data_IF_334705015093
#
_entry.id   IF_334705015093
#
_cell.length_a   1.000
_cell.length_b   1.000
_cell.length_c   1.000
_cell.angle_alpha   90.00
_cell.angle_beta   90.00
_cell.angle_gamma   90.00
#
_symmetry.space_group_name_H-M   'P 1'
#
loop_
_entity.id
_entity.type
_entity.pdbx_description
1 polymer ?
#
# COMPACT_ATOMS: atom_id res chain seq x y z
N UNK A 1 13.17 -38.74 44.60
CA UNK A 1 13.68 -37.60 44.44
C UNK A 1 13.79 -36.95 43.41
N UNK A 2 14.03 -37.94 42.03
CA UNK A 2 14.06 -36.92 40.65
C UNK A 2 12.70 -36.50 40.01
N UNK A 3 10.98 -37.71 40.66
CA UNK A 3 10.50 -37.72 39.89
C UNK A 3 9.69 -35.66 40.35
N UNK A 4 9.48 -34.97 41.50
CA UNK A 4 9.05 -34.49 42.23
C UNK A 4 10.29 -32.82 41.92
N UNK A 5 10.53 -32.70 41.67
CA UNK A 5 11.85 -31.96 41.07
C UNK A 5 11.62 -31.84 39.13
N UNK A 6 11.31 -32.66 38.84
CA UNK A 6 10.62 -33.13 36.96
C UNK A 6 9.14 -32.51 37.35
N UNK A 7 8.38 -33.00 38.25
CA UNK A 7 6.51 -32.45 38.15
C UNK A 7 7.08 -30.94 38.32
N UNK A 8 7.59 -30.39 39.15
CA UNK A 8 7.75 -28.65 39.54
C UNK A 8 8.38 -28.22 38.28
N UNK A 9 9.30 -28.22 37.66
CA UNK A 9 10.01 -27.94 36.65
C UNK A 9 9.26 -27.72 35.26
N UNK A 10 8.04 -29.25 35.07
CA UNK A 10 7.16 -28.86 34.06
C UNK A 10 6.03 -28.12 34.43
N UNK A 11 5.47 -27.74 35.50
CA UNK A 11 4.22 -26.99 35.90
C UNK A 11 4.82 -25.76 35.63
N UNK A 12 6.45 -25.14 36.23
CA UNK A 12 6.70 -23.90 35.75
C UNK A 12 7.14 -23.89 33.89
N UNK A 13 7.15 -24.71 33.16
CA UNK A 13 7.25 -24.46 32.39
C UNK A 13 6.00 -24.57 31.65
N UNK A 14 5.11 -25.19 31.99
CA UNK A 14 3.62 -24.62 31.33
C UNK A 14 3.39 -23.30 31.76
N UNK A 15 3.33 -23.35 32.90
CA UNK A 15 2.99 -21.70 33.15
C UNK A 15 3.32 -20.90 32.28
N UNK A 16 5.33 -20.84 32.17
CA UNK A 16 5.37 -19.77 31.67
C UNK A 16 4.76 -19.97 30.23
N UNK A 17 4.10 -20.87 29.12
CA UNK A 17 4.00 -21.17 28.05
C UNK A 17 2.76 -20.83 28.16
N UNK A 18 1.63 -20.90 29.02
CA UNK A 18 0.53 -20.03 29.22
C UNK A 18 0.56 -18.72 28.91
N UNK A 19 1.51 -17.91 29.91
CA UNK A 19 1.66 -16.67 30.08
C UNK A 19 2.17 -16.34 28.88
N UNK A 20 3.06 -15.97 28.35
CA UNK A 20 3.31 -16.24 26.63
C UNK A 20 2.28 -15.91 25.75
N UNK A 21 1.24 -17.08 26.00
CA UNK A 21 0.27 -17.29 24.95
C UNK A 21 -0.89 -16.36 25.41
N UNK A 22 -1.44 -16.48 26.40
CA UNK A 22 -2.32 -15.30 26.90
C UNK A 22 -1.78 -13.89 26.51
N UNK A 23 -0.15 -13.48 26.72
CA UNK A 23 0.53 -12.17 26.22
C UNK A 23 0.36 -11.82 24.53
N UNK A 24 0.29 -13.30 23.78
CA UNK A 24 0.40 -13.04 22.52
C UNK A 24 -1.61 -12.55 22.07
N UNK A 25 -2.20 -13.19 22.92
CA UNK A 25 -3.24 -12.80 22.21
C UNK A 25 -4.08 -10.70 22.30
N UNK A 26 -2.95 -10.66 22.93
CA UNK A 26 -3.50 -9.03 22.90
C UNK A 26 -2.57 -8.20 21.74
N UNK A 27 -2.23 -9.05 20.36
CA UNK A 27 -2.21 -8.06 19.08
C UNK A 27 -3.44 -7.95 18.33
N UNK A 28 -3.28 -7.18 18.53
CA UNK A 28 -4.40 -5.77 17.90
C UNK A 28 -4.88 -6.30 16.41
N UNK A 29 -5.81 -6.85 15.93
CA UNK A 29 -6.38 -6.66 14.45
C UNK A 29 -6.17 -5.27 14.04
N UNK A 30 -5.55 -4.97 12.84
CA UNK A 30 -6.02 -3.96 12.26
C UNK A 30 -7.12 -3.50 12.10
N UNK A 31 -7.94 -2.42 12.95
CA UNK A 31 -9.01 -1.83 12.87
C UNK A 31 -8.84 -1.38 11.57
N UNK A 32 -9.50 -1.86 10.52
CA UNK A 32 -9.61 -1.48 9.03
C UNK A 32 -10.50 -0.64 8.88
N UNK A 33 -10.50 0.91 9.21
CA UNK A 33 -11.08 2.40 9.28
C UNK A 33 -12.17 2.33 8.02
N UNK A 34 -13.00 2.99 8.65
CA UNK A 34 -14.24 3.53 7.15
C UNK A 34 -14.05 5.00 6.79
N UNK A 35 -14.11 5.13 6.16
CA UNK A 35 -14.37 6.70 5.21
C UNK A 35 -14.98 6.74 4.23
N UNK A 36 -15.74 7.88 4.06
CA UNK A 36 -16.90 8.44 3.33
C UNK A 36 -16.49 8.20 1.93
N UNK A 37 -17.50 7.63 0.80
CA UNK A 37 -16.87 7.61 -0.45
C UNK A 37 -17.05 9.14 -0.95
N UNK A 38 -16.21 9.71 -1.81
CA UNK A 38 -16.31 11.20 -2.30
C UNK A 38 -17.58 11.36 -3.33
N UNK A 39 -18.06 10.05 -3.78
CA UNK A 39 -18.41 10.45 -5.10
C UNK A 39 -20.15 9.82 -4.54
N UNK A 40 -20.31 9.06 -4.21
CA UNK A 40 -21.56 8.33 -3.40
C UNK A 40 -21.69 8.92 -2.09
N UNK A 41 -21.31 9.43 -1.09
CA UNK A 41 -20.92 9.70 0.10
C UNK A 41 -21.62 8.48 1.14
N UNK A 42 -21.33 7.04 0.58
CA UNK A 42 -21.08 5.40 1.13
C UNK A 42 -19.84 5.41 1.93
N UNK A 43 -20.04 4.80 3.26
CA UNK A 43 -19.30 4.40 4.09
C UNK A 43 -18.21 3.04 3.34
N UNK A 44 -17.04 3.22 2.94
CA UNK A 44 -16.21 2.39 2.61
C UNK A 44 -15.48 1.76 3.32
N UNK A 45 -14.01 0.83 2.64
CA UNK A 45 -13.03 0.52 3.94
C UNK A 45 -12.00 1.60 3.63
N UNK A 46 -10.58 1.79 3.89
CA UNK A 46 -10.03 2.72 4.05
C UNK A 46 -8.92 2.33 2.92
N UNK A 47 -8.79 0.55 2.58
CA UNK A 47 -7.97 -0.02 1.77
C UNK A 47 -8.62 -0.32 0.44
N UNK A 48 -9.82 0.36 -0.07
CA UNK A 48 -10.53 -0.03 -0.72
C UNK A 48 -10.44 1.10 -1.82
N UNK A 49 -9.71 0.17 -3.38
CA UNK A 49 -9.53 0.55 -4.49
C UNK A 49 -10.57 1.34 -5.61
N UNK A 50 -11.54 1.04 -5.12
CA UNK A 50 -13.09 1.02 -5.81
C UNK A 50 -13.78 0.77 -4.68
N UNK A 51 -14.92 1.87 -4.92
CA UNK A 51 -16.13 1.63 -4.11
C UNK A 51 -17.15 0.58 -4.53
N UNK A 52 -17.37 -0.52 -3.69
CA UNK A 52 -18.43 -1.01 -3.93
C UNK A 52 -19.94 -0.25 -4.08
N UNK A 53 -20.23 0.20 -4.03
CA UNK A 53 -21.92 1.13 -4.16
C UNK A 53 -22.48 1.86 -5.56
N UNK A 54 -20.75 2.11 -6.04
CA UNK A 54 -20.45 3.38 -7.67
C UNK A 54 -19.71 2.95 -8.24
N UNK A 55 -19.38 1.93 -7.83
CA UNK A 55 -17.50 1.26 -8.86
C UNK A 55 -16.71 2.70 -9.21
N UNK A 56 -16.89 3.64 -8.26
CA UNK A 56 -16.02 4.61 -8.22
C UNK A 56 -14.29 4.76 -7.78
N UNK A 57 -13.62 5.27 -8.76
CA UNK A 57 -11.76 4.89 -8.11
C UNK A 57 -11.47 5.95 -6.84
N UNK A 58 -10.71 4.67 -5.99
CA UNK A 58 -10.51 5.11 -4.76
C UNK A 58 -9.04 5.68 -4.77
N UNK A 59 -8.40 6.21 -4.22
CA UNK A 59 -6.69 6.58 -3.92
C UNK A 59 -6.60 6.78 -2.44
N UNK A 60 -5.81 6.44 -1.93
CA UNK A 60 -5.39 6.83 -0.65
C UNK A 60 -3.54 7.01 0.17
N UNK A 61 -3.42 7.38 0.76
CA UNK A 61 -1.86 8.03 0.56
C UNK A 61 -1.34 6.71 1.88
N UNK A 62 -0.01 6.29 1.23
CA UNK A 62 0.23 4.82 2.11
C UNK A 62 1.11 5.01 3.28
N UNK A 63 1.40 6.79 3.74
CA UNK A 63 1.99 7.42 4.67
C UNK A 63 1.49 7.67 5.35
N UNK A 64 -0.02 8.27 5.35
CA UNK A 64 -0.94 9.24 6.16
C UNK A 64 -2.40 8.38 6.45
N UNK A 65 -2.33 7.42 5.14
CA UNK A 65 -3.91 6.96 4.95
C UNK A 65 -5.18 7.76 4.66
N UNK A 66 -4.53 9.45 4.05
CA UNK A 66 -5.76 10.05 3.48
C UNK A 66 -6.19 9.97 2.35
N UNK A 67 -7.27 10.14 2.20
CA UNK A 67 -8.31 10.59 0.84
C UNK A 67 -6.91 11.07 -0.31
N UNK A 68 -6.70 10.67 -1.03
CA UNK A 68 -6.19 11.63 -2.46
C UNK A 68 -6.78 11.79 -3.64
N UNK A 69 -7.62 13.26 -3.98
CA UNK A 69 -8.65 13.20 -4.31
C UNK A 69 -8.76 13.61 -6.17
N UNK A 70 -7.02 13.71 -5.86
CA UNK A 70 -6.57 14.55 -6.73
C UNK A 70 -5.03 13.36 -7.58
N UNK A 71 -5.09 13.64 -9.12
CA UNK A 71 -4.01 13.42 -9.78
C UNK A 71 -2.37 14.06 -9.24
N UNK A 72 -2.62 14.95 -8.69
CA UNK A 72 -1.06 15.94 -8.34
C UNK A 72 -0.04 15.36 -7.85
N UNK A 73 -0.28 14.04 -7.64
CA UNK A 73 1.18 13.44 -7.08
C UNK A 73 1.66 13.55 -5.79
N UNK A 74 0.59 14.08 -4.84
CA UNK A 74 0.87 14.42 -3.43
C UNK A 74 -0.03 14.90 -2.48
N UNK A 75 0.32 14.19 -1.56
CA UNK A 75 -1.04 14.10 -0.05
C UNK A 75 -0.80 15.49 0.18
N UNK A 76 -2.55 16.02 0.59
CA UNK A 76 -2.36 17.14 0.86
C UNK A 76 -2.12 17.62 2.24
N UNK A 77 -2.65 16.28 3.04
CA UNK A 77 -2.44 15.73 4.41
C UNK A 77 -1.27 15.86 5.18
N UNK A 78 -0.26 15.08 4.65
CA UNK A 78 0.89 14.99 4.90
C UNK A 78 2.17 15.42 4.20
N UNK A 79 1.77 16.19 2.93
CA UNK A 79 2.84 16.44 2.38
C UNK A 79 3.57 15.45 1.02
N UNK A 80 3.22 14.41 1.46
CA UNK A 80 4.38 13.43 0.78
C UNK A 80 4.12 13.24 -0.83
N UNK A 81 4.71 12.74 -1.32
CA UNK A 81 4.64 12.42 -2.85
C UNK A 81 3.79 10.77 -2.32
N UNK A 82 2.51 10.94 -3.41
CA UNK A 82 2.14 9.79 -3.21
C UNK A 82 2.25 9.16 -4.49
N UNK A 83 3.54 8.02 -4.73
CA UNK A 83 3.75 7.00 -5.56
C UNK A 83 2.84 6.09 -5.53
N UNK A 84 1.77 5.84 -6.55
CA UNK A 84 2.11 5.78 -7.90
C UNK A 84 0.94 6.59 -8.47
N UNK A 85 1.13 7.40 -9.04
CA UNK A 85 0.52 7.90 -10.63
C UNK A 85 0.25 6.59 -11.04
N UNK A 86 -0.77 6.58 -12.47
CA UNK A 86 -0.57 5.60 -13.24
C UNK A 86 1.19 5.57 -13.98
N UNK A 87 1.82 4.29 -14.43
CA UNK A 87 3.12 4.84 -14.57
C UNK A 87 3.00 5.77 -16.08
N UNK A 88 3.86 6.96 -16.29
CA UNK A 88 4.12 7.42 -17.24
C UNK A 88 4.46 7.06 -18.51
N UNK A 89 3.06 6.38 -19.49
CA UNK A 89 3.67 5.61 -20.42
C UNK A 89 3.86 7.01 -21.60
N UNK A 90 5.20 6.70 -22.16
CA UNK A 90 5.26 7.65 -23.70
C UNK A 90 5.87 6.87 -24.74
N UNK A 91 5.40 6.88 -25.86
CA UNK A 91 5.86 6.24 -26.55
C UNK A 91 7.28 7.23 -27.12
N UNK A 92 7.94 6.10 -27.63
CA UNK A 92 9.58 6.71 -29.04
C UNK A 92 9.00 6.92 -30.21
N UNK A 93 9.68 8.11 -30.11
CA UNK A 93 9.81 9.38 -31.89
C UNK A 93 9.97 8.47 -32.85
N UNK A 94 10.71 7.44 -32.33
CA UNK A 94 11.40 6.54 -33.31
C UNK A 94 10.43 5.66 -34.02
N UNK A 95 10.05 5.04 -33.13
CA UNK A 95 9.53 3.60 -33.14
C UNK A 95 8.10 3.37 -32.82
N UNK A 96 7.16 4.37 -31.68
CA UNK A 96 6.29 4.53 -32.08
C UNK A 96 6.16 3.46 -30.93
N UNK A 97 6.35 2.87 -30.13
CA UNK A 97 6.44 1.86 -29.11
C UNK A 97 6.72 2.64 -27.77
N UNK A 98 5.48 1.80 -26.97
CA UNK A 98 5.23 2.37 -25.66
C UNK A 98 6.25 2.18 -24.58
N UNK A 99 7.07 2.79 -23.82
CA UNK A 99 7.73 2.80 -22.99
C UNK A 99 8.03 3.20 -21.56
N UNK A 100 8.20 2.90 -20.62
CA UNK A 100 7.68 3.49 -19.52
C UNK A 100 8.71 4.79 -19.91
N UNK A 101 8.16 5.86 -18.59
CA UNK A 101 8.70 7.13 -18.78
C UNK A 101 9.96 7.45 -17.43
N UNK A 102 10.37 6.32 -16.82
CA UNK A 102 11.47 5.73 -16.09
C UNK A 102 12.38 5.36 -17.02
N UNK A 103 12.12 4.69 -17.91
CA UNK A 103 13.35 4.30 -18.95
C UNK A 103 14.17 5.26 -19.84
N UNK A 104 15.19 5.32 -19.99
CA UNK A 104 16.23 6.36 -20.94
C UNK A 104 16.37 5.71 -22.31
N UNK A 105 15.72 3.83 -22.24
CA UNK A 105 16.59 3.52 -23.53
C UNK A 105 14.94 2.86 -23.98
N UNK A 106 14.89 2.79 -25.46
CA UNK A 106 13.80 2.28 -26.39
C UNK A 106 13.95 0.50 -26.47
N UNK A 107 13.66 -0.32 -25.94
CA UNK A 107 14.06 -1.84 -25.62
C UNK A 107 13.51 -2.33 -26.82
N UNK A 108 12.90 -1.25 -28.26
CA UNK A 108 12.47 -2.05 -29.66
C UNK A 108 13.56 -1.41 -30.79
N UNK A 109 14.21 -0.09 -30.69
CA UNK A 109 14.74 0.34 -31.43
C UNK A 109 16.07 0.58 -31.04
N UNK A 110 16.60 0.57 -29.30
CA UNK A 110 17.38 1.23 -29.22
C UNK A 110 17.88 2.85 -29.03
N UNK A 111 17.33 3.43 -29.41
CA UNK A 111 17.08 4.58 -28.73
C UNK A 111 17.56 5.36 -27.55
N UNK A 112 18.16 6.27 -27.17
CA UNK A 112 18.81 6.73 -25.79
C UNK A 112 17.90 8.60 -25.52
N UNK A 113 17.43 8.67 -24.74
CA UNK A 113 16.38 9.82 -24.61
C UNK A 113 17.18 10.73 -23.07
N UNK A 114 17.31 11.89 -23.17
CA UNK A 114 17.69 12.30 -21.58
C UNK A 114 16.95 12.81 -21.21
N UNK A 115 15.35 13.35 -21.04
CA UNK A 115 14.35 13.39 -20.47
C UNK A 115 12.83 12.74 -20.53
N UNK A 116 12.10 12.64 -19.46
CA UNK A 116 11.09 12.13 -19.94
C UNK A 116 10.39 13.08 -20.90
N UNK A 117 9.93 12.24 -22.07
CA UNK A 117 8.95 13.29 -22.76
C UNK A 117 7.95 13.80 -22.19
N UNK A 118 7.54 14.71 -22.06
CA UNK A 118 6.06 15.01 -21.93
C UNK A 118 5.15 15.41 -22.85
N UNK A 119 4.80 14.61 -23.40
CA UNK A 119 3.25 14.92 -24.47
C UNK A 119 2.50 16.17 -23.82
N UNK A 120 3.21 17.58 -23.09
CA UNK A 120 1.89 18.45 -23.27
C UNK A 120 1.21 18.19 -24.68
N UNK A 121 0.35 18.30 -24.37
CA UNK A 121 -1.30 18.17 -25.14
C UNK A 121 -2.31 19.33 -24.81
#
# INVERSE_FOLDING_TARGET
MGNEVYIGAAILAVAVVIAWVLAWRGQKSPQKRRIGCPHCDRQIPHDARSCPHCDGPIRSCPTCGAMILDESGRCEVCGERTVRGPPKVHRCPRCDTHVDGTSRKCPRCGEEYWSPIVSEK
#
